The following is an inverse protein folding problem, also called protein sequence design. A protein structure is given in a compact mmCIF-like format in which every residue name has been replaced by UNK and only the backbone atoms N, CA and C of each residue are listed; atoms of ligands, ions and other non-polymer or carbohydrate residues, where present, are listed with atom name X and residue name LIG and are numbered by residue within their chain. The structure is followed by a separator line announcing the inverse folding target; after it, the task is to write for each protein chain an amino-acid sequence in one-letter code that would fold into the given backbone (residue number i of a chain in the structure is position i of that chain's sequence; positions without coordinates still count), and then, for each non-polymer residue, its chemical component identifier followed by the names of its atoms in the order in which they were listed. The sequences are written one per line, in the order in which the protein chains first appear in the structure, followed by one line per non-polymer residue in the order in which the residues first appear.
data_IF_108596933593
#
_entry.id   IF_108596933593
#
_cell.length_a   1.000
_cell.length_b   1.000
_cell.length_c   1.000
_cell.angle_alpha   90.00
_cell.angle_beta   90.00
_cell.angle_gamma   90.00
#
_symmetry.space_group_name_H-M   'P 1'
#
loop_
_entity.id
_entity.type
_entity.pdbx_description
1 polymer ?
#
# COMPACT_ATOMS: atom_id res chain seq x y z
N UNK A 1 -0.16 10.52 26.65
CA UNK A 1 -0.22 10.61 25.24
C UNK A 1 0.11 8.97 24.26
N UNK A 2 0.14 8.44 23.73
CA UNK A 2 0.65 7.06 22.96
C UNK A 2 0.95 7.37 21.91
N UNK A 3 2.31 6.89 21.84
CA UNK A 3 3.47 7.10 21.22
C UNK A 3 3.38 6.90 19.89
N UNK A 4 3.43 7.95 18.65
CA UNK A 4 3.39 7.80 17.15
C UNK A 4 4.48 6.69 16.62
N UNK A 5 3.81 5.48 16.37
CA UNK A 5 4.47 4.64 15.38
C UNK A 5 4.69 4.76 14.04
N UNK A 6 6.09 4.55 13.40
CA UNK A 6 6.23 5.29 11.98
C UNK A 6 6.73 3.81 11.38
N UNK A 7 6.28 4.07 10.14
CA UNK A 7 6.62 2.74 9.23
C UNK A 7 7.87 2.41 9.57
N UNK A 8 9.11 2.92 9.72
CA UNK A 8 10.29 2.39 10.04
C UNK A 8 10.54 2.34 11.07
N UNK A 9 9.68 2.11 12.33
CA UNK A 9 9.95 1.68 13.55
C UNK A 9 10.64 0.40 14.17
N UNK A 10 11.86 0.29 14.53
CA UNK A 10 11.96 -0.92 15.15
C UNK A 10 11.17 -2.02 15.41
N UNK A 11 10.36 -1.63 16.06
CA UNK A 11 9.15 -2.57 16.39
C UNK A 11 8.41 -3.26 15.26
N UNK A 12 8.08 -2.04 14.03
CA UNK A 12 7.39 -2.37 13.09
C UNK A 12 8.31 -3.40 12.34
N UNK A 13 9.63 -3.30 12.52
CA UNK A 13 10.53 -3.93 11.69
C UNK A 13 10.75 -5.41 12.17
N UNK A 14 10.79 -5.49 13.50
CA UNK A 14 11.03 -6.74 14.04
C UNK A 14 9.78 -7.34 13.73
N UNK A 15 8.98 -6.95 12.91
CA UNK A 15 7.80 -8.23 12.62
C UNK A 15 8.09 -9.26 11.59
N UNK A 16 8.27 -10.38 11.83
CA UNK A 16 8.77 -11.38 10.17
C UNK A 16 7.83 -11.10 9.10
N UNK A 17 7.95 -10.96 8.22
CA UNK A 17 7.31 -11.31 6.89
C UNK A 17 7.10 -12.74 6.76
N UNK A 18 5.92 -13.11 6.37
CA UNK A 18 5.79 -14.39 6.58
C UNK A 18 4.48 -14.24 5.08
N UNK A 19 5.11 -15.13 3.98
CA UNK A 19 4.44 -15.30 2.98
C UNK A 19 3.68 -16.19 3.29
N UNK A 20 2.05 -16.29 3.04
CA UNK A 20 1.26 -17.47 3.37
C UNK A 20 0.57 -18.02 2.50
N UNK A 21 1.34 -18.28 1.13
CA UNK A 21 0.82 -18.74 -0.27
C UNK A 21 0.05 -18.66 -0.71
N UNK A 22 -1.23 -17.72 -0.02
CA UNK A 22 -2.62 -17.92 -0.81
C UNK A 22 -2.68 -16.97 -2.14
N UNK A 23 -3.94 -17.28 -2.90
CA UNK A 23 -3.92 -17.34 -4.43
C UNK A 23 -4.25 -15.40 -4.33
N UNK A 24 -3.65 -14.66 -5.26
CA UNK A 24 -4.53 -13.77 -5.50
C UNK A 24 -5.64 -13.46 -6.42
N UNK A 25 -6.85 -13.22 -5.81
CA UNK A 25 -7.62 -12.83 -6.75
C UNK A 25 -7.68 -11.84 -7.75
N UNK A 26 -7.93 -11.21 -8.90
CA UNK A 26 -8.18 -10.24 -9.70
C UNK A 26 -9.44 -9.69 -9.55
N UNK A 27 -9.93 -8.45 -9.52
CA UNK A 27 -11.18 -7.69 -8.89
C UNK A 27 -11.94 -7.66 -10.44
N UNK A 28 -11.29 -7.98 -11.56
CA UNK A 28 -11.71 -8.12 -12.92
C UNK A 28 -12.55 -9.14 -13.03
N UNK A 29 -12.55 -10.41 -12.48
CA UNK A 29 -13.29 -11.38 -12.69
C UNK A 29 -14.48 -11.53 -12.22
N UNK A 30 -14.31 -10.48 -11.22
CA UNK A 30 -15.81 -10.59 -10.41
C UNK A 30 -16.65 -8.96 -10.49
N UNK A 31 -18.03 -8.95 -10.02
CA UNK A 31 -18.99 -7.84 -9.94
C UNK A 31 -19.24 -7.49 -8.47
N UNK A 32 -18.92 -7.96 -7.48
CA UNK A 32 -19.07 -7.52 -5.46
C UNK A 32 -18.95 -6.06 -5.79
N UNK A 33 -17.36 -6.20 -5.51
CA UNK A 33 -16.99 -4.81 -5.18
C UNK A 33 -16.41 -4.03 -6.76
N UNK A 34 -16.41 -2.81 -6.31
CA UNK A 34 -16.29 -1.92 -7.58
C UNK A 34 -14.50 -1.75 -7.21
N UNK A 35 -13.98 -1.31 -8.66
CA UNK A 35 -12.87 -0.83 -8.36
C UNK A 35 -12.71 0.80 -9.27
N UNK A 36 -11.26 1.27 -9.07
CA UNK A 36 -11.06 2.60 -10.05
C UNK A 36 -10.40 2.65 -11.14
N UNK A 37 -10.52 3.89 -11.75
CA UNK A 37 -9.12 3.50 -12.65
C UNK A 37 -7.86 3.01 -12.03
N UNK A 38 -6.64 2.78 -12.57
CA UNK A 38 -5.19 2.64 -12.42
C UNK A 38 -5.54 3.83 -11.50
N UNK A 39 -4.26 3.96 -10.14
CA UNK A 39 -3.90 4.91 -9.28
C UNK A 39 -3.01 5.68 -9.75
N UNK A 40 -2.32 6.51 -8.79
CA UNK A 40 -1.35 7.13 -9.28
C UNK A 40 -0.26 6.95 -10.18
N UNK A 41 0.35 5.39 -10.08
CA UNK A 41 0.97 5.00 -10.91
C UNK A 41 1.03 4.24 -11.85
N UNK A 42 0.57 4.46 -13.28
CA UNK A 42 0.89 3.58 -14.30
C UNK A 42 1.48 1.89 -14.19
N UNK A 43 2.35 2.37 -13.57
CA UNK A 43 3.06 0.85 -13.53
C UNK A 43 2.47 -0.06 -12.83
N UNK A 44 1.05 -0.07 -11.87
CA UNK A 44 0.36 -0.74 -10.97
C UNK A 44 -0.83 -1.18 -12.06
N UNK A 45 -0.77 -0.95 -13.43
CA UNK A 45 -2.06 -0.61 -13.86
C UNK A 45 -2.30 -2.25 -13.95
N UNK A 46 -1.86 -3.01 -14.11
CA UNK A 46 -1.15 -4.98 -14.25
C UNK A 46 -2.10 -5.36 -12.85
N UNK A 47 -1.92 -4.44 -11.86
CA UNK A 47 -1.97 -5.47 -10.49
C UNK A 47 -2.64 -4.92 -9.45
N UNK A 48 -3.19 -3.72 -9.32
CA UNK A 48 -3.84 -2.96 -9.03
C UNK A 48 -5.21 -3.89 -8.11
N UNK A 49 -5.59 -4.21 -9.05
CA UNK A 49 -6.63 -4.53 -8.74
C UNK A 49 -6.59 -5.84 -8.32
N UNK A 50 -5.45 -6.78 -7.71
CA UNK A 50 -5.10 -8.08 -7.25
C UNK A 50 -5.40 -7.80 -5.67
N UNK A 51 -5.91 -9.07 -4.93
CA UNK A 51 -5.70 -8.87 -3.25
C UNK A 51 -5.69 -10.40 -2.94
N UNK A 52 -5.82 -10.83 -2.00
CA UNK A 52 -5.74 -12.44 -1.05
C UNK A 52 -6.80 -12.56 -1.06
N UNK A 53 -7.19 -13.84 -1.84
CA UNK A 53 -8.28 -14.54 -1.52
C UNK A 53 -9.53 -13.94 -0.57
N UNK A 54 -8.54 -13.97 0.52
CA UNK A 54 -9.51 -13.93 2.26
C UNK A 54 -9.74 -12.79 1.98
N UNK A 55 -9.18 -11.97 1.95
CA UNK A 55 -8.65 -10.03 1.61
C UNK A 55 -10.47 -9.90 1.06
N UNK A 56 -10.60 -10.31 -0.27
CA UNK A 56 -11.68 -10.11 -0.95
C UNK A 56 -13.05 -10.99 -0.49
N UNK A 57 -12.65 -12.54 0.34
CA UNK A 57 -14.03 -13.00 0.88
C UNK A 57 -14.67 -12.02 1.94
N UNK A 58 -14.14 -11.36 2.80
CA UNK A 58 -13.59 -10.41 4.10
C UNK A 58 -14.75 -9.15 3.57
N UNK A 59 -14.24 -8.25 2.44
CA UNK A 59 -14.42 -7.35 1.68
C UNK A 59 -16.11 -7.35 1.38
N UNK A 60 -16.34 -8.66 0.68
CA UNK A 60 -17.83 -8.98 0.18
C UNK A 60 -18.63 -9.20 1.17
N UNK A 61 -18.40 -10.12 2.87
CA UNK A 61 -19.28 -9.47 3.67
C UNK A 61 -18.77 -8.18 3.97
N UNK A 62 -17.95 -6.99 4.38
CA UNK A 62 -18.51 -6.11 4.46
C UNK A 62 -19.39 -4.80 3.58
N UNK A 63 -19.12 -5.46 2.01
CA UNK A 63 -19.99 -4.72 1.28
C UNK A 63 -21.50 -5.07 1.48
N UNK A 64 -21.99 -6.52 1.49
CA UNK A 64 -23.11 -7.01 2.33
C UNK A 64 -24.09 -6.09 3.07
N UNK A 65 -23.16 -5.99 4.61
CA UNK A 65 -23.19 -5.10 5.53
C UNK A 65 -23.57 -3.45 5.77
N UNK A 66 -23.19 -3.24 4.04
CA UNK A 66 -23.39 -1.51 4.17
C UNK A 66 -24.44 -1.16 4.28
N UNK A 67 -24.90 -0.19 4.45
CA UNK A 67 -26.07 0.58 3.95
C UNK A 67 -26.60 0.75 2.32
N UNK A 68 -27.30 0.54 1.89
CA UNK A 68 -28.03 1.05 0.74
C UNK A 68 -27.21 1.81 0.09
N UNK A 69 -26.65 2.60 0.16
CA UNK A 69 -26.14 3.60 -0.88
C UNK A 69 -24.56 3.78 -0.58
N UNK A 70 -23.71 2.88 0.47
CA UNK A 70 -22.78 2.61 -0.04
C UNK A 70 -22.18 1.52 -0.57
N UNK A 71 -21.31 1.62 -1.29
CA UNK A 71 -20.38 0.96 -1.87
C UNK A 71 -19.41 0.60 -1.78
N UNK A 72 -18.24 -0.32 -1.23
CA UNK A 72 -16.70 -0.41 -1.63
C UNK A 72 -16.27 -0.06 -2.78
N UNK A 73 -15.33 0.81 -3.16
CA UNK A 73 -14.50 1.18 -4.15
C UNK A 73 -13.04 0.33 -4.04
N UNK A 74 -12.05 0.07 -4.60
CA UNK A 74 -10.86 -0.73 -4.47
C UNK A 74 -10.21 0.69 -5.03
N UNK A 75 -8.99 0.89 -4.36
CA UNK A 75 -8.27 1.83 -4.80
C UNK A 75 -7.07 1.23 -5.37
N UNK A 76 -6.08 0.83 -4.28
CA UNK A 76 -5.14 -0.15 -4.80
C UNK A 76 -4.97 -0.85 -4.36
N UNK A 77 -4.46 -2.18 -4.34
CA UNK A 77 -4.52 -3.55 -3.73
C UNK A 77 -3.02 -3.91 -4.07
N UNK A 78 -2.87 -5.21 -4.85
CA UNK A 78 -1.15 -5.61 -4.97
C UNK A 78 -0.53 -4.50 -5.77
N UNK A 79 0.58 -4.60 -5.14
CA UNK A 79 1.74 -3.71 -5.84
C UNK A 79 3.11 -4.46 -5.89
N UNK A 80 3.74 -4.64 -6.83
CA UNK A 80 5.13 -5.09 -6.99
C UNK A 80 6.26 -4.44 -6.28
N UNK A 81 7.28 -5.18 -5.87
CA UNK A 81 8.65 -4.43 -5.01
C UNK A 81 9.10 -3.62 -5.76
N UNK A 82 8.72 -3.92 -7.21
CA UNK A 82 9.63 -2.65 -8.02
C UNK A 82 8.89 -1.42 -8.06
N UNK A 83 7.92 -1.46 -7.93
CA UNK A 83 6.98 -0.57 -7.94
C UNK A 83 6.65 0.21 -6.78
N UNK A 84 7.24 -0.16 -5.90
CA UNK A 84 7.27 0.50 -4.27
C UNK A 84 8.47 0.62 -4.28
N UNK A 85 9.45 0.23 -4.81
CA UNK A 85 10.97 1.02 -4.96
C UNK A 85 10.99 2.37 -5.89
N UNK A 86 10.22 2.58 -6.60
CA UNK A 86 9.99 3.95 -6.94
C UNK A 86 8.92 5.04 -6.84
N UNK A 87 8.17 4.16 -6.45
CA UNK A 87 7.43 4.83 -5.02
C UNK A 87 7.97 5.43 -4.42
N UNK A 88 8.42 4.78 -3.44
CA UNK A 88 9.34 5.24 -2.30
C UNK A 88 11.04 6.32 -2.93
N UNK A 89 11.71 6.01 -3.98
CA UNK A 89 12.35 6.50 -4.85
C UNK A 89 11.82 8.03 -4.86
N UNK A 90 10.80 8.59 -5.52
CA UNK A 90 10.12 9.32 -5.87
C UNK A 90 9.73 10.24 -4.48
N UNK A 91 9.29 9.78 -3.53
CA UNK A 91 9.48 10.41 -2.46
C UNK A 91 10.29 10.81 -2.00
N UNK A 92 11.07 10.44 -1.30
CA UNK A 92 12.64 10.40 -1.32
C UNK A 92 12.90 11.77 -1.93
N UNK A 93 12.97 11.80 -3.28
CA UNK A 93 13.26 12.66 -4.34
C UNK A 93 12.53 14.35 -3.65
N UNK A 94 11.30 13.88 -3.47
CA UNK A 94 10.88 15.15 -2.74
C UNK A 94 11.10 15.94 -1.81
N UNK A 95 11.27 14.68 -0.29
CA UNK A 95 11.88 15.36 0.61
C UNK A 95 13.31 15.57 0.76
N UNK A 96 13.87 15.17 -0.18
CA UNK A 96 15.33 15.72 0.12
C UNK A 96 14.94 17.01 -0.99
N UNK A 97 14.20 17.49 -1.69
CA UNK A 97 13.95 18.76 -2.44
C UNK A 97 13.29 19.78 -1.22
N UNK A 98 12.83 19.03 -0.50
CA UNK A 98 12.15 20.15 0.80
C UNK A 98 13.43 20.27 1.67
N UNK A 99 14.36 19.39 2.05
CA UNK A 99 14.79 19.26 3.00
C UNK A 99 16.85 19.48 1.99
N UNK A 100 16.94 20.31 1.61
CA UNK A 100 18.04 19.60 1.12
C UNK A 100 19.48 19.67 1.78
N UNK A 101 19.67 20.34 3.07
CA UNK A 101 20.81 20.10 4.14
C UNK A 101 20.30 19.30 5.10
N UNK A 102 19.83 18.30 4.98
CA UNK A 102 19.24 17.62 5.70
C UNK A 102 20.19 16.46 5.60
N UNK A 103 20.40 15.75 6.55
CA UNK A 103 21.39 14.39 6.83
C UNK A 103 20.63 13.27 5.69
N UNK A 104 21.11 12.29 4.75
CA UNK A 104 20.86 11.03 4.43
C UNK A 104 19.91 10.16 5.63
N UNK A 105 19.97 10.05 6.65
CA UNK A 105 19.29 8.77 7.90
C UNK A 105 17.78 9.89 8.22
N UNK A 106 18.26 11.02 8.57
CA UNK A 106 16.75 11.66 8.33
C UNK A 106 15.93 11.94 7.01
N UNK A 107 16.61 12.38 6.18
CA UNK A 107 16.17 11.72 4.54
C UNK A 107 14.75 11.02 4.62
N UNK A 108 15.71 9.35 5.09
CA UNK A 108 15.11 8.18 5.07
C UNK A 108 13.92 8.21 5.95
N UNK A 109 14.24 8.58 7.29
CA UNK A 109 13.08 8.96 8.30
C UNK A 109 12.06 9.30 7.68
N UNK A 110 12.18 10.68 7.22
CA UNK A 110 10.95 11.36 6.59
C UNK A 110 10.23 10.63 5.70
N UNK A 111 10.68 10.05 4.65
CA UNK A 111 10.35 9.33 3.83
C UNK A 111 9.14 8.03 4.03
N UNK A 112 9.69 7.93 5.07
CA UNK A 112 9.25 6.19 5.58
C UNK A 112 7.80 6.89 6.80
N UNK A 113 7.76 8.48 6.09
CA UNK A 113 6.25 8.35 7.46
C UNK A 113 5.00 8.67 6.47
N UNK A 114 5.46 8.53 4.95
CA UNK A 114 3.99 8.08 4.31
C UNK A 114 4.28 6.69 3.17
N UNK A 115 5.48 6.53 2.74
CA UNK A 115 5.86 5.57 1.71
C UNK A 115 7.07 4.48 2.40
N UNK A 116 6.40 3.12 2.60
CA UNK A 116 7.23 1.95 3.04
C UNK A 116 8.81 1.47 2.21
N UNK A 117 9.76 1.84 2.44
CA UNK A 117 10.94 0.83 1.68
C UNK A 117 10.54 -0.51 1.46
N UNK A 118 11.36 -0.70 0.05
CA UNK A 118 11.25 -1.98 0.19
C UNK A 118 12.37 -2.95 1.12
N UNK A 119 13.57 -1.99 1.49
CA UNK A 119 14.88 -2.58 1.93
C UNK A 119 14.78 -1.24 2.94
N UNK A 120 15.32 -1.91 4.63
CA UNK A 120 14.85 -0.69 5.63
C UNK A 120 16.38 -0.71 5.82
#
# INVERSE_FOLDING_TARGET
MKKIIYIADPEILAIPIVECGETLVDLKDQCIILFGETPECELTKNDYTKMRKSVYEKLCLVQADLPNHYQLRLYEGFRSLKVQKILFDHEYQKIRKKFPDENLKNLFHETTRLVSPVIN
#
